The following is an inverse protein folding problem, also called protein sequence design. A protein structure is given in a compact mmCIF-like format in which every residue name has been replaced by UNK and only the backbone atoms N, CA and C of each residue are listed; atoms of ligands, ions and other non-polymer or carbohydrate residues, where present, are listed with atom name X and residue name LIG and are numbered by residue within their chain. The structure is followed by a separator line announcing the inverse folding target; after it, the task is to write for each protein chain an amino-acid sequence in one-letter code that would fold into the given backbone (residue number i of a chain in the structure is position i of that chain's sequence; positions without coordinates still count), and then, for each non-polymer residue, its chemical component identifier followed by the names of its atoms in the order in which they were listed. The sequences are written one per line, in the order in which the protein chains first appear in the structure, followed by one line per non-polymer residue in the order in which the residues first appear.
data_IF_163671129180
#
_entry.id   IF_163671129180
#
_cell.length_a   1.000
_cell.length_b   1.000
_cell.length_c   1.000
_cell.angle_alpha   90.00
_cell.angle_beta   90.00
_cell.angle_gamma   90.00
#
_symmetry.space_group_name_H-M   'P 1'
#
loop_
_entity.id
_entity.type
_entity.pdbx_description
1 polymer ?
#
# COMPACT_ATOMS: atom_id res chain seq x y z
N UNK A 1 -1.53 16.45 26.52
CA UNK A 1 -1.67 17.23 25.53
C UNK A 1 -0.41 17.95 24.61
N UNK A 2 -0.62 17.50 23.42
CA UNK A 2 0.76 17.92 22.63
C UNK A 2 -0.06 18.97 21.78
N UNK A 3 0.81 20.45 21.98
CA UNK A 3 0.40 21.55 21.16
C UNK A 3 1.10 21.56 19.92
N UNK A 4 0.48 22.00 18.73
CA UNK A 4 0.95 22.32 17.62
C UNK A 4 1.91 22.91 17.41
N UNK A 5 3.75 22.34 17.20
CA UNK A 5 4.65 23.20 17.42
C UNK A 5 4.98 23.47 16.08
N UNK A 6 5.87 24.86 16.09
CA UNK A 6 6.56 25.31 14.75
C UNK A 6 8.04 25.11 14.91
N UNK A 7 8.55 24.07 14.12
CA UNK A 7 9.72 23.99 14.08
C UNK A 7 10.45 25.07 13.30
N UNK A 8 11.46 25.27 14.05
CA UNK A 8 12.80 26.09 14.04
C UNK A 8 13.13 26.92 12.23
N UNK A 9 13.44 27.40 11.21
CA UNK A 9 13.78 27.77 9.96
C UNK A 9 14.29 26.80 9.23
N UNK A 10 15.58 26.54 10.46
CA UNK A 10 16.53 25.49 10.00
C UNK A 10 17.22 24.56 10.94
N UNK A 11 15.75 23.93 12.10
CA UNK A 11 15.83 22.88 13.08
C UNK A 11 16.22 21.09 11.93
N UNK A 12 16.77 20.49 12.75
CA UNK A 12 17.41 19.10 12.14
C UNK A 12 15.66 18.44 11.86
N UNK A 13 14.75 19.09 12.05
CA UNK A 13 13.19 18.29 12.14
C UNK A 13 13.34 18.31 10.41
N UNK A 14 13.70 19.68 9.74
CA UNK A 14 13.61 19.66 8.20
C UNK A 14 14.52 19.03 7.23
N UNK A 15 15.96 18.70 7.84
CA UNK A 15 16.62 17.93 7.57
C UNK A 15 15.53 16.72 7.70
N UNK A 16 15.41 15.62 8.46
CA UNK A 16 14.90 14.62 8.68
C UNK A 16 13.08 14.80 7.53
N UNK A 17 12.52 15.69 7.85
CA UNK A 17 11.67 15.23 6.40
C UNK A 17 11.67 15.42 5.22
N UNK A 18 13.16 16.00 4.39
CA UNK A 18 13.54 16.20 3.40
C UNK A 18 14.48 14.99 3.43
N UNK A 19 14.87 13.44 3.99
CA UNK A 19 15.08 12.75 3.91
C UNK A 19 14.08 12.00 3.35
N UNK A 20 13.07 12.06 4.31
CA UNK A 20 11.57 10.88 4.10
C UNK A 20 10.87 11.34 3.26
N UNK A 21 10.72 12.86 2.45
CA UNK A 21 10.13 12.81 1.40
C UNK A 21 11.31 12.81 0.11
N UNK A 22 12.60 12.68 0.20
CA UNK A 22 13.17 12.02 -1.41
C UNK A 22 13.13 10.67 -1.33
N UNK A 23 12.97 9.96 -0.61
CA UNK A 23 12.38 8.21 -0.40
C UNK A 23 13.69 7.26 -0.09
N UNK A 24 14.90 8.34 0.86
CA UNK A 24 15.83 7.96 1.39
C UNK A 24 16.25 7.29 2.70
N UNK A 25 14.82 7.97 3.58
CA UNK A 25 14.15 6.71 4.65
C UNK A 25 13.93 5.52 4.62
N UNK A 26 13.40 5.06 5.21
CA UNK A 26 12.81 3.58 5.34
C UNK A 26 11.11 3.89 5.68
N UNK A 27 11.09 5.59 6.59
CA UNK A 27 9.73 6.02 6.38
C UNK A 27 9.23 6.93 4.79
N UNK A 28 7.94 7.27 5.37
CA UNK A 28 7.53 7.91 4.06
C UNK A 28 6.16 8.70 5.01
N UNK A 29 5.90 9.78 3.64
CA UNK A 29 4.88 10.72 3.86
C UNK A 29 3.52 10.35 2.96
N UNK A 30 2.35 10.07 4.20
CA UNK A 30 0.80 10.19 3.61
C UNK A 30 0.13 11.14 3.41
N UNK A 31 -0.31 11.50 2.15
CA UNK A 31 -0.75 12.86 1.95
C UNK A 31 -2.30 12.62 1.58
N UNK A 32 -3.17 11.73 2.66
CA UNK A 32 -4.40 11.78 2.21
C UNK A 32 -5.00 11.66 3.55
N UNK A 33 -5.30 13.12 3.73
CA UNK A 33 -6.25 13.67 4.73
C UNK A 33 -7.24 12.42 5.67
N UNK A 34 -7.85 12.45 5.56
CA UNK A 34 -8.97 11.06 5.84
C UNK A 34 -8.30 9.67 6.56
N UNK A 35 -7.34 9.20 5.29
CA UNK A 35 -6.35 8.12 5.83
C UNK A 35 -5.60 8.72 7.42
N UNK A 36 -5.25 9.87 7.10
CA UNK A 36 -4.53 10.22 8.24
C UNK A 36 -4.79 10.09 9.06
N UNK A 37 -6.13 10.92 9.39
CA UNK A 37 -7.24 10.81 10.65
C UNK A 37 -7.89 9.78 10.86
N UNK A 38 -8.22 8.91 10.16
CA UNK A 38 -7.98 7.34 10.24
C UNK A 38 -7.30 6.62 11.33
N UNK A 39 -6.18 6.82 10.55
CA UNK A 39 -5.20 6.19 11.59
C UNK A 39 -4.88 7.19 13.12
N UNK A 40 -4.80 8.03 13.25
CA UNK A 40 -4.38 8.68 14.35
C UNK A 40 -5.13 7.90 15.44
N UNK A 41 -6.08 7.23 15.37
CA UNK A 41 -6.94 6.85 16.54
C UNK A 41 -6.71 5.08 16.44
N UNK A 42 -5.71 4.75 15.54
CA UNK A 42 -5.67 3.09 15.10
C UNK A 42 -4.68 2.92 15.35
N UNK A 43 -3.78 0.95 14.91
CA UNK A 43 -3.44 -0.10 15.78
C UNK A 43 -1.53 0.76 14.89
N UNK A 44 -1.67 2.05 14.08
CA UNK A 44 -0.89 2.40 13.63
C UNK A 44 -1.01 3.72 13.42
N UNK A 45 -0.61 4.79 14.77
CA UNK A 45 -0.53 5.80 14.13
C UNK A 45 0.74 6.50 13.45
N UNK A 46 0.97 8.08 12.66
CA UNK A 46 1.68 8.40 12.56
C UNK A 46 2.33 8.85 13.63
N UNK A 47 3.88 8.71 12.83
CA UNK A 47 4.95 9.00 13.98
C UNK A 47 4.59 10.78 14.38
N UNK A 48 4.54 11.51 13.31
CA UNK A 48 4.55 12.79 13.27
C UNK A 48 3.03 13.34 12.18
N UNK A 49 2.56 14.32 12.93
CA UNK A 49 1.40 15.17 11.65
C UNK A 49 2.04 16.68 11.25
N UNK A 50 2.01 16.89 10.19
CA UNK A 50 2.23 18.02 9.38
C UNK A 50 1.02 18.51 9.10
N UNK A 51 0.90 19.93 9.64
CA UNK A 51 -0.49 20.63 9.08
C UNK A 51 -0.23 21.97 8.38
N UNK A 52 -0.71 22.54 7.21
CA UNK A 52 -0.18 23.86 6.56
C UNK A 52 -0.77 24.44 7.43
N UNK A 53 -0.45 25.59 7.43
CA UNK A 53 -0.42 27.16 7.95
C UNK A 53 -1.75 27.26 7.93
N UNK A 54 -2.05 27.22 5.97
CA UNK A 54 -3.47 27.95 5.46
C UNK A 54 -4.35 26.79 6.46
N UNK A 55 -4.48 25.36 6.36
CA UNK A 55 -5.35 24.64 6.47
C UNK A 55 -5.79 24.44 8.23
N UNK A 56 -4.14 24.67 8.92
CA UNK A 56 -4.63 25.60 10.60
C UNK A 56 -5.60 26.93 10.14
N UNK A 57 -5.37 27.81 9.66
CA UNK A 57 -5.97 28.78 10.33
C UNK A 57 -7.84 28.94 9.09
N UNK A 58 -8.01 27.96 8.50
CA UNK A 58 -9.06 27.70 8.18
C UNK A 58 -10.37 27.30 9.21
N UNK A 59 -9.16 26.35 10.06
CA UNK A 59 -10.75 25.87 11.40
C UNK A 59 -9.38 25.74 12.12
N UNK A 60 -8.69 26.73 12.89
CA UNK A 60 -7.47 26.71 14.28
C UNK A 60 -8.39 25.77 15.26
N UNK A 61 -9.48 26.24 15.83
CA UNK A 61 -9.70 25.48 17.25
C UNK A 61 -9.97 24.19 16.81
N UNK A 62 -10.93 23.32 15.96
CA UNK A 62 -10.76 21.94 15.56
C UNK A 62 -9.73 21.46 15.02
N UNK A 63 -8.62 21.80 14.79
CA UNK A 63 -7.30 21.31 14.55
C UNK A 63 -7.01 21.73 16.11
N UNK A 64 -6.41 22.26 16.91
CA UNK A 64 -5.85 22.46 17.80
C UNK A 64 -6.46 20.97 18.95
N UNK A 65 -7.63 20.94 18.79
CA UNK A 65 -8.65 20.05 19.38
C UNK A 65 -7.95 18.84 19.54
N UNK A 66 -7.82 18.63 17.71
CA UNK A 66 -7.51 17.24 17.26
C UNK A 66 -6.11 17.07 17.57
N UNK A 67 -5.56 17.81 17.65
CA UNK A 67 -4.20 17.68 18.08
C UNK A 67 -3.93 17.57 19.80
N UNK A 68 -4.57 18.09 20.29
CA UNK A 68 -4.35 17.63 21.71
C UNK A 68 -5.07 16.53 22.49
N UNK A 69 -6.16 16.01 21.65
CA UNK A 69 -6.44 14.40 21.66
C UNK A 69 -5.72 13.64 21.60
N UNK A 70 -4.68 13.93 20.53
CA UNK A 70 -4.10 13.03 19.73
C UNK A 70 -2.59 12.30 21.03
N UNK A 71 -2.38 11.44 20.90
CA UNK A 71 -0.65 11.40 21.38
C UNK A 71 0.23 11.62 20.27
N UNK A 72 0.48 11.85 19.26
CA UNK A 72 1.14 11.86 18.03
C UNK A 72 1.12 13.43 18.15
N UNK A 73 2.97 13.73 17.91
CA UNK A 73 2.98 15.17 17.96
C UNK A 73 3.01 15.85 16.27
N UNK A 74 2.29 17.01 16.22
CA UNK A 74 2.13 17.86 15.57
C UNK A 74 2.56 19.16 15.10
N UNK A 75 2.86 19.80 14.16
CA UNK A 75 3.83 20.45 13.38
C UNK A 75 3.17 21.28 12.24
N UNK A 76 3.17 22.46 12.66
CA UNK A 76 2.59 23.57 11.75
C UNK A 76 3.78 24.06 10.72
N UNK A 77 3.31 24.28 9.15
CA UNK A 77 4.17 23.91 8.16
C UNK A 77 3.82 25.16 7.44
N UNK A 78 4.85 25.91 6.53
CA UNK A 78 4.24 26.40 5.67
C UNK A 78 3.82 25.86 4.17
N UNK A 79 2.55 25.72 3.69
CA UNK A 79 2.58 25.23 2.50
C UNK A 79 3.66 24.82 1.42
N UNK A 80 3.84 25.85 1.21
CA UNK A 80 5.37 25.66 0.38
C UNK A 80 6.17 24.70 0.70
N UNK A 81 6.69 24.60 1.59
CA UNK A 81 7.67 23.67 2.24
C UNK A 81 6.95 22.42 2.66
N UNK A 82 5.53 22.60 2.54
CA UNK A 82 4.83 21.12 2.63
C UNK A 82 5.27 20.72 0.98
N UNK A 83 4.98 21.59 0.41
CA UNK A 83 4.48 20.75 -0.94
C UNK A 83 6.10 20.58 -1.69
N UNK A 84 7.45 20.96 -1.00
CA UNK A 84 8.65 20.56 -1.26
C UNK A 84 9.36 19.09 -0.91
N UNK A 85 7.85 18.77 0.50
CA UNK A 85 8.88 17.53 0.88
C UNK A 85 7.24 16.41 0.46
N UNK A 86 6.42 16.86 -0.34
CA UNK A 86 5.88 15.95 -1.24
C UNK A 86 5.78 15.45 -2.56
N UNK A 87 5.54 14.53 -2.85
CA UNK A 87 5.81 13.99 -4.38
C UNK A 87 4.70 14.58 -5.08
N UNK A 88 3.58 15.33 -4.90
CA UNK A 88 2.21 15.31 -5.21
C UNK A 88 1.97 16.98 -5.49
N UNK A 89 1.66 17.21 -6.64
CA UNK A 89 1.26 18.05 -7.24
C UNK A 89 0.23 19.13 -6.57
N UNK A 90 -0.85 18.73 -5.52
CA UNK A 90 -1.65 19.44 -4.85
C UNK A 90 -1.33 18.26 -3.33
N UNK A 91 -1.40 19.28 -2.22
CA UNK A 91 -1.39 19.38 -0.97
C UNK A 91 -2.94 19.03 -0.32
N UNK A 92 -3.21 18.23 0.62
CA UNK A 92 -4.43 18.24 1.06
C UNK A 92 -4.36 19.54 2.69
N UNK A 93 -3.11 19.47 2.32
CA UNK A 93 -2.57 20.88 4.39
C UNK A 93 -2.71 19.68 5.07
N UNK A 94 -2.83 18.53 5.03
CA UNK A 94 -2.36 17.39 6.34
C UNK A 94 -1.49 16.44 5.40
N UNK A 95 -0.28 15.81 6.40
CA UNK A 95 0.57 14.97 5.99
C UNK A 95 0.77 14.28 7.11
N UNK A 96 0.69 12.17 7.09
CA UNK A 96 1.64 11.88 8.50
C UNK A 96 2.57 11.16 7.83
N UNK A 97 3.70 10.98 8.54
CA UNK A 97 4.82 10.89 8.80
C UNK A 97 4.83 8.98 9.02
N UNK A 98 5.10 8.18 8.63
CA UNK A 98 4.81 6.51 8.83
C UNK A 98 6.17 5.83 8.30
N UNK A 99 6.10 4.68 9.45
CA UNK A 99 6.53 4.02 9.44
C UNK A 99 6.18 2.56 8.27
N UNK A 100 6.53 1.78 7.33
CA UNK A 100 6.63 0.45 6.59
C UNK A 100 5.60 -0.03 8.02
N UNK A 101 4.36 -0.65 8.22
CA UNK A 101 3.72 -1.73 8.71
C UNK A 101 3.72 -2.95 7.82
N UNK A 102 4.87 -3.68 7.94
CA UNK A 102 4.78 -5.21 7.66
C UNK A 102 4.52 -6.30 8.24
N UNK A 103 3.57 -7.69 7.67
CA UNK A 103 3.28 -8.57 8.59
C UNK A 103 4.46 -9.74 8.29
N UNK A 104 4.53 -10.54 9.01
CA UNK A 104 5.31 -11.69 9.57
C UNK A 104 5.03 -12.48 8.25
N UNK A 105 6.03 -13.36 7.67
CA UNK A 105 5.76 -14.46 6.03
C UNK A 105 5.00 -15.50 6.73
N UNK A 106 5.09 -15.50 8.45
CA UNK A 106 4.21 -16.96 8.92
C UNK A 106 3.00 -16.55 8.75
N UNK A 107 2.42 -15.24 9.37
CA UNK A 107 1.04 -14.56 9.14
C UNK A 107 0.21 -14.70 8.10
N UNK A 108 1.10 -14.08 6.73
CA UNK A 108 0.37 -14.43 5.53
C UNK A 108 0.39 -15.77 4.39
N UNK A 109 1.29 -16.51 4.98
CA UNK A 109 1.62 -18.03 4.94
C UNK A 109 0.37 -18.88 5.62
N UNK A 110 -0.37 -18.22 6.80
CA UNK A 110 -1.86 -18.29 7.38
C UNK A 110 -2.80 -17.90 7.27
N UNK A 111 -3.10 -17.11 6.30
CA UNK A 111 -4.09 -16.69 5.64
C UNK A 111 -4.88 -17.62 4.77
N UNK A 112 -6.71 -17.45 4.46
CA UNK A 112 -7.19 -18.41 3.14
C UNK A 112 -6.81 -17.40 2.26
N UNK A 113 -6.98 -16.36 1.42
CA UNK A 113 -6.82 -15.76 0.89
C UNK A 113 -5.85 -14.60 0.14
N UNK A 114 -5.21 -15.01 -0.82
CA UNK A 114 -3.75 -13.94 -0.68
C UNK A 114 -3.58 -13.65 -1.91
N UNK A 115 -3.67 -12.48 -2.43
CA UNK A 115 -3.10 -12.00 -3.76
C UNK A 115 -2.09 -11.60 -3.74
N UNK A 116 -1.08 -12.12 -4.56
CA UNK A 116 0.38 -11.99 -4.89
C UNK A 116 1.12 -11.52 -6.31
N UNK A 117 0.92 -10.39 -5.80
CA UNK A 117 1.94 -9.54 -7.04
C UNK A 117 2.95 -9.49 -7.21
N UNK A 118 3.32 -10.32 -8.73
CA UNK A 118 4.80 -10.54 -9.02
C UNK A 118 4.95 -9.57 -10.27
N UNK A 119 5.93 -8.56 -9.81
CA UNK A 119 6.80 -7.62 -10.42
C UNK A 119 5.93 -6.70 -10.89
N UNK A 120 4.33 -6.22 -10.00
CA UNK A 120 3.60 -5.14 -10.02
C UNK A 120 4.66 -3.82 -10.38
N UNK A 121 4.62 -2.95 -11.23
CA UNK A 121 5.31 -1.83 -10.99
C UNK A 121 4.41 -0.67 -10.84
N UNK A 122 3.13 -0.36 -11.56
CA UNK A 122 2.37 0.79 -11.39
C UNK A 122 2.34 1.00 -9.73
N UNK A 123 2.32 1.83 -8.94
CA UNK A 123 1.52 2.30 -7.47
C UNK A 123 0.55 2.40 -7.53
N UNK A 124 -0.48 2.72 -8.68
CA UNK A 124 -1.87 3.10 -9.26
C UNK A 124 -2.24 2.32 -9.26
N UNK A 125 -2.06 1.17 -9.90
CA UNK A 125 -2.73 -0.26 -10.02
C UNK A 125 -2.14 -1.13 -8.61
N UNK A 126 -1.33 -0.88 -7.84
CA UNK A 126 -1.36 -1.47 -6.84
C UNK A 126 -1.91 -0.82 -5.43
N UNK A 127 -2.18 0.41 -5.70
CA UNK A 127 -3.70 1.16 -4.67
C UNK A 127 -5.01 0.27 -4.90
N UNK A 128 -5.31 0.13 -5.94
CA UNK A 128 -6.24 -0.43 -6.54
C UNK A 128 -6.85 -1.75 -6.18
N UNK A 129 -5.80 -2.66 -6.47
CA UNK A 129 -5.50 -3.65 -6.48
C UNK A 129 -5.96 -3.93 -4.34
N UNK A 130 -5.26 -3.08 -3.61
CA UNK A 130 -5.37 -3.43 -2.15
C UNK A 130 -7.01 -2.41 -1.86
N UNK A 131 -7.31 -1.58 -2.68
CA UNK A 131 -8.86 -1.00 -2.33
C UNK A 131 -9.81 -2.18 -2.81
N UNK A 132 -9.26 -3.16 -3.87
CA UNK A 132 -9.84 -4.16 -4.40
C UNK A 132 -10.28 -5.44 -3.29
N UNK A 133 -9.13 -5.79 -3.15
CA UNK A 133 -8.86 -6.55 -1.24
C UNK A 133 -9.79 -6.48 -0.31
N UNK A 134 -9.52 -4.82 0.02
CA UNK A 134 -10.65 -4.08 0.91
C UNK A 134 -11.94 -4.34 0.53
N UNK A 135 -12.81 -4.05 -0.16
CA UNK A 135 -14.04 -4.56 -0.79
C UNK A 135 -14.42 -6.05 -0.41
N UNK A 136 -13.26 -6.58 -0.94
CA UNK A 136 -13.72 -8.34 -0.88
C UNK A 136 -14.00 -9.32 0.16
N UNK A 137 -12.85 -8.72 1.44
CA UNK A 137 -12.53 -8.88 2.41
C UNK A 137 -11.98 -10.09 2.76
N UNK A 138 -11.23 -10.33 3.90
CA UNK A 138 -10.04 -11.42 4.01
C UNK A 138 -8.80 -11.82 3.29
N UNK A 139 -7.97 -11.07 2.50
CA UNK A 139 -7.19 -10.82 1.93
C UNK A 139 -5.68 -10.37 2.47
N UNK A 140 -5.36 -11.30 2.36
CA UNK A 140 -3.44 -10.90 3.02
C UNK A 140 -2.90 -10.43 1.34
N UNK A 141 -1.99 -9.90 1.25
CA UNK A 141 -1.10 -9.20 0.01
C UNK A 141 0.20 -9.60 0.15
N UNK A 142 0.86 -10.31 -0.50
CA UNK A 142 2.26 -11.14 -1.14
C UNK A 142 2.70 -9.58 -1.94
N UNK A 143 3.75 -8.72 -1.78
CA UNK A 143 4.26 -8.29 -3.14
C UNK A 143 5.96 -9.12 -3.23
N UNK A 144 6.39 -9.51 -4.55
CA UNK A 144 7.38 -10.43 -4.67
C UNK A 144 7.87 -9.20 -5.93
N UNK A 145 8.90 -8.31 -5.71
CA UNK A 145 9.62 -7.36 -6.09
C UNK A 145 8.30 -6.51 -6.46
N UNK A 146 8.54 -5.12 -7.59
CA UNK A 146 7.45 -4.72 -7.80
C UNK A 146 8.06 -2.86 -7.13
N UNK A 147 7.01 -2.10 -7.36
CA UNK A 147 6.66 -0.54 -6.53
C UNK A 147 6.73 -0.72 -5.40
N UNK A 148 7.12 -0.03 -4.56
CA UNK A 148 7.45 0.56 -3.40
C UNK A 148 5.85 0.49 -2.74
N UNK A 149 5.41 -0.67 -2.12
CA UNK A 149 3.81 0.07 -1.52
C UNK A 149 4.01 1.31 -0.57
N UNK A 150 4.85 1.42 0.53
CA UNK A 150 4.98 2.30 1.30
C UNK A 150 5.22 3.83 0.52
N UNK A 151 4.18 4.44 -0.05
CA UNK A 151 4.49 6.15 -0.74
C UNK A 151 2.65 6.56 -0.68
N UNK A 152 3.24 7.92 -0.82
CA UNK A 152 1.97 9.04 -1.19
C UNK A 152 0.79 8.40 -2.58
N UNK A 153 1.82 7.77 -3.45
CA UNK A 153 0.95 7.43 -4.23
C UNK A 153 -0.11 6.15 -4.03
N UNK A 154 0.67 5.00 -3.36
CA UNK A 154 -0.19 4.02 -3.19
C UNK A 154 -1.36 3.96 -2.04
N UNK A 155 -0.85 4.99 -1.02
CA UNK A 155 -1.80 5.42 0.12
C UNK A 155 -3.29 6.23 -0.58
N UNK A 156 -2.76 6.86 -1.63
CA UNK A 156 -4.00 7.85 -2.42
C UNK A 156 -4.52 6.50 -3.12
N UNK A 157 -4.08 6.05 -4.20
CA UNK A 157 -4.87 4.88 -4.95
C UNK A 157 -5.48 3.67 -3.95
N UNK A 158 -5.13 3.67 -3.10
CA UNK A 158 -5.76 2.53 -2.23
C UNK A 158 -6.93 3.50 -1.03
N UNK A 159 -7.30 4.51 -1.17
CA UNK A 159 -8.13 5.35 -0.17
C UNK A 159 -7.71 5.46 0.71
N UNK A 160 -6.43 5.08 1.33
CA UNK A 160 -6.40 5.23 2.73
C UNK A 160 -6.17 3.05 3.25
N UNK A 161 -6.30 2.31 1.95
CA UNK A 161 -6.46 1.12 2.75
C UNK A 161 -5.27 0.52 2.90
N UNK A 162 -4.44 0.96 2.46
CA UNK A 162 -2.75 0.54 3.06
C UNK A 162 -2.35 -0.21 4.14
N UNK A 163 -2.92 0.63 5.27
CA UNK A 163 -2.58 0.01 6.08
C UNK A 163 -3.67 -0.84 7.08
N UNK A 164 -4.96 -1.36 6.60
CA UNK A 164 -5.93 -2.03 6.51
C UNK A 164 -5.54 -3.55 6.47
N UNK A 165 -4.61 -3.93 4.89
CA UNK A 165 -4.54 -4.59 4.73
C UNK A 165 -3.64 -5.43 5.14
N UNK A 166 -2.86 -6.66 5.40
CA UNK A 166 -2.09 -7.52 5.62
C UNK A 166 -0.47 -7.50 4.92
N UNK A 167 -0.01 -7.23 4.88
CA UNK A 167 0.94 -6.83 3.54
C UNK A 167 2.56 -7.20 3.97
N UNK A 168 2.78 -8.32 3.37
CA UNK A 168 4.38 -8.74 3.16
C UNK A 168 4.79 -8.43 2.31
N UNK A 169 6.23 -8.32 2.31
CA UNK A 169 6.79 -8.12 0.95
C UNK A 169 7.83 -8.95 0.74
N UNK A 170 8.40 -9.47 -0.44
CA UNK A 170 9.83 -10.55 -0.90
C UNK A 170 10.20 -10.01 -1.76
N UNK A 171 11.96 -10.66 -1.65
CA UNK A 171 12.67 -10.31 -2.89
C UNK A 171 12.06 -11.17 -3.79
N UNK A 172 12.87 -10.95 -5.70
CA UNK A 172 12.71 -11.38 -6.52
C UNK A 172 13.28 -13.64 -6.78
N UNK A 173 14.53 -13.33 -5.78
CA UNK A 173 15.10 -14.46 -5.68
C UNK A 173 14.40 -15.35 -4.57
N UNK A 174 13.62 -15.01 -3.22
CA UNK A 174 13.24 -15.68 -2.27
C UNK A 174 11.41 -15.64 -2.57
N UNK A 175 11.16 -14.87 -3.73
CA UNK A 175 9.74 -15.51 -4.82
C UNK A 175 9.07 -16.87 -4.73
N UNK A 176 9.75 -17.25 -5.68
CA UNK A 176 9.65 -19.06 -5.83
C UNK A 176 9.48 -19.77 -4.15
N UNK A 177 10.09 -19.63 -3.10
CA UNK A 177 10.41 -20.22 -2.57
C UNK A 177 9.34 -20.18 -1.71
N UNK A 178 8.91 -18.71 -0.98
CA UNK A 178 7.73 -18.35 -0.72
C UNK A 178 6.17 -18.66 -1.08
N UNK A 179 6.27 -19.04 -2.38
CA UNK A 179 4.96 -19.75 -3.31
C UNK A 179 5.17 -21.11 -3.19
N UNK A 180 6.10 -21.50 -2.99
CA UNK A 180 6.37 -23.49 -2.83
C UNK A 180 5.91 -23.99 -1.04
N UNK A 181 6.31 -23.00 -0.95
CA UNK A 181 5.63 -22.91 1.03
C UNK A 181 4.75 -22.99 1.63
N UNK A 182 3.87 -21.85 0.81
CA UNK A 182 2.11 -21.37 0.64
C UNK A 182 1.70 -22.74 -0.32
N UNK A 183 2.35 -23.27 -1.20
CA UNK A 183 1.61 -24.80 -1.29
C UNK A 183 1.65 -25.82 -0.57
N UNK A 184 2.87 -25.84 0.34
CA UNK A 184 3.54 -26.84 1.33
C UNK A 184 2.10 -26.64 2.51
N UNK A 185 1.79 -25.56 2.85
CA UNK A 185 0.70 -24.99 3.60
C UNK A 185 -0.52 -25.12 3.14
N UNK A 186 -0.61 -26.08 2.07
CA UNK A 186 -2.31 -26.29 1.28
C UNK A 186 -2.76 -25.40 0.63
N UNK A 187 -1.92 -24.43 0.18
CA UNK A 187 -2.66 -23.14 -0.74
C UNK A 187 -2.70 -24.06 -2.14
N UNK A 188 -3.50 -23.77 -2.78
CA UNK A 188 -3.66 -23.76 -4.20
C UNK A 188 -3.62 -22.26 -4.46
N UNK A 189 -2.22 -22.33 -5.36
CA UNK A 189 -2.06 -20.57 -6.27
C UNK A 189 -2.48 -21.48 -7.86
N UNK A 190 -3.23 -20.01 -8.22
CA UNK A 190 -4.05 -19.46 -9.43
C UNK A 190 -2.90 -18.33 -9.98
N UNK A 191 -2.80 -18.33 -11.44
CA UNK A 191 -2.55 -17.18 -12.54
C UNK A 191 -3.42 -16.49 -12.94
N UNK A 192 -3.49 -15.20 -13.11
CA UNK A 192 -4.04 -15.19 -14.18
C UNK A 192 -3.72 -14.88 -15.48
N UNK A 193 -4.24 -15.70 -16.61
CA UNK A 193 -3.68 -15.70 -17.99
C UNK A 193 -4.52 -15.04 -19.14
N UNK A 194 -3.97 -14.15 -20.14
CA UNK A 194 -5.05 -14.26 -21.07
C UNK A 194 -6.13 -15.49 -22.06
N UNK A 195 -5.37 -16.50 -21.97
CA UNK A 195 -5.55 -17.31 -22.40
C UNK A 195 -5.34 -18.74 -22.36
N UNK A 196 -6.21 -19.80 -22.44
CA UNK A 196 -5.52 -21.16 -22.23
C UNK A 196 -6.09 -21.26 -20.48
N UNK A 197 -6.50 -20.53 -19.65
CA UNK A 197 -6.97 -20.78 -18.06
C UNK A 197 -8.40 -21.33 -18.10
N UNK A 198 -9.01 -21.52 -17.00
CA UNK A 198 -10.14 -21.90 -16.52
C UNK A 198 -11.02 -20.91 -16.48
N UNK A 199 -12.44 -20.73 -16.62
CA UNK A 199 -13.30 -20.03 -16.50
C UNK A 199 -13.22 -19.59 -14.87
N UNK A 200 -13.13 -18.43 -13.95
CA UNK A 200 -13.51 -18.42 -12.70
C UNK A 200 -14.55 -18.72 -12.15
N UNK A 201 -15.36 -18.27 -12.53
CA UNK A 201 -16.90 -18.97 -12.34
C UNK A 201 -17.41 -20.23 -12.00
N UNK A 202 -16.56 -20.95 -13.36
CA UNK A 202 -16.62 -22.82 -12.86
C UNK A 202 -15.41 -23.58 -12.32
N UNK A 203 -14.51 -22.41 -11.23
CA UNK A 203 -13.95 -22.98 -10.46
C UNK A 203 -14.06 -23.23 -8.91
N UNK A 204 -13.96 -24.34 -8.07
CA UNK A 204 -14.47 -24.42 -7.16
C UNK A 204 -13.50 -24.03 -6.64
N UNK A 205 -13.14 -22.73 -5.69
CA UNK A 205 -12.00 -22.55 -5.08
C UNK A 205 -11.73 -23.42 -3.65
N UNK A 206 -10.68 -23.70 -3.21
CA UNK A 206 -10.50 -24.62 -2.53
C UNK A 206 -10.31 -23.02 -1.27
N UNK A 207 -10.44 -23.68 0.41
CA UNK A 207 -10.36 -22.91 1.74
C UNK A 207 -8.89 -21.86 1.58
N UNK A 208 -8.23 -22.48 1.12
CA UNK A 208 -6.48 -21.69 1.07
C UNK A 208 -6.09 -21.17 -0.21
N UNK A 209 -6.66 -20.04 -0.74
CA UNK A 209 -6.35 -19.68 -2.24
C UNK A 209 -5.35 -18.60 -2.37
N UNK A 210 -4.14 -18.63 -3.13
CA UNK A 210 -3.17 -17.40 -3.78
C UNK A 210 -3.51 -17.31 -4.97
N UNK A 211 -3.51 -15.86 -5.31
CA UNK A 211 -4.16 -15.52 -6.57
C UNK A 211 -3.09 -14.63 -7.37
N UNK A 212 -1.89 -14.82 -7.97
CA UNK A 212 -0.62 -14.59 -8.58
C UNK A 212 -1.41 -13.97 -9.81
N UNK A 213 -0.64 -12.80 -9.48
CA UNK A 213 -0.62 -11.71 -10.93
C UNK A 213 0.33 -11.37 -11.19
N UNK A 214 0.92 -11.35 -12.52
CA UNK A 214 2.16 -10.76 -13.35
C UNK A 214 2.36 -8.91 -13.49
N UNK A 215 3.12 -8.56 -13.77
CA UNK A 215 3.88 -7.49 -14.47
C UNK A 215 2.57 -7.83 -16.13
N UNK A 216 2.55 -6.45 -16.99
CA UNK A 216 1.96 -6.70 -18.22
C UNK A 216 2.93 -7.31 -19.00
N UNK A 217 3.91 -6.77 -18.17
CA UNK A 217 4.83 -7.64 -20.06
C UNK A 217 6.39 -7.95 -19.07
N UNK A 218 6.99 -9.21 -18.74
CA UNK A 218 6.39 -10.42 -19.61
C UNK A 218 5.31 -11.11 -18.58
N UNK A 219 4.65 -10.86 -17.83
CA UNK A 219 3.95 -10.93 -16.78
C UNK A 219 4.67 -12.06 -15.69
N UNK A 220 4.19 -13.03 -15.65
CA UNK A 220 4.76 -14.28 -14.09
C UNK A 220 6.28 -15.03 -14.89
N UNK A 221 7.46 -15.29 -14.21
CA UNK A 221 8.19 -16.24 -14.80
C UNK A 221 7.51 -18.21 -14.98
N UNK A 222 7.86 -18.45 -16.11
CA UNK A 222 7.57 -20.04 -16.45
C UNK A 222 7.96 -21.12 -15.33
N UNK A 223 8.32 -20.64 -14.36
CA UNK A 223 8.93 -21.51 -13.03
C UNK A 223 7.98 -21.26 -12.08
N UNK A 224 7.44 -20.20 -12.03
CA UNK A 224 5.92 -19.72 -11.55
C UNK A 224 4.91 -20.29 -11.87
N UNK A 225 4.72 -20.08 -13.21
CA UNK A 225 3.54 -20.91 -13.91
C UNK A 225 3.35 -21.74 -13.69
N UNK A 226 4.72 -22.68 -13.39
CA UNK A 226 4.62 -24.46 -12.90
C UNK A 226 3.89 -24.86 -11.73
N UNK A 227 3.94 -23.35 -10.84
CA UNK A 227 3.34 -23.65 -9.22
C UNK A 227 1.75 -23.47 -9.50
N UNK A 228 1.15 -22.68 -10.43
CA UNK A 228 -0.17 -22.53 -10.47
C UNK A 228 -1.21 -23.13 -11.71
N UNK A 229 -2.21 -23.01 -11.48
CA UNK A 229 -3.82 -23.12 -12.19
C UNK A 229 -3.69 -21.59 -13.19
N UNK A 230 -3.94 -22.04 -14.08
CA UNK A 230 -4.08 -20.86 -15.16
C UNK A 230 -6.03 -20.49 -15.15
N UNK A 231 -5.99 -19.13 -14.63
CA UNK A 231 -7.46 -18.95 -14.69
C UNK A 231 -7.41 -17.74 -16.00
N UNK A 232 -8.85 -17.56 -16.46
CA UNK A 232 -8.51 -16.58 -18.16
C UNK A 232 -10.20 -15.95 -17.52
N UNK A 233 -10.14 -15.46 -17.78
CA UNK A 233 -11.35 -13.80 -17.79
C UNK A 233 -11.57 -13.96 -19.69
N UNK A 234 -12.73 -14.47 -19.94
CA UNK A 234 -13.41 -14.17 -21.34
C UNK A 234 -13.27 -12.79 -21.32
N UNK A 235 -12.35 -12.36 -22.82
CA UNK A 235 -12.69 -11.33 -23.47
C UNK A 235 -12.64 -11.25 -24.61
N UNK A 236 -13.44 -9.69 -25.34
CA UNK A 236 -14.19 -9.95 -26.52
C UNK A 236 -12.72 -10.00 -27.60
N UNK A 237 -12.92 -10.95 -28.60
CA UNK A 237 -12.16 -10.79 -29.68
C UNK A 237 -11.25 -9.69 -30.21
N UNK A 238 -10.03 -9.36 -30.32
CA UNK A 238 -9.61 -8.43 -30.20
C UNK A 238 -8.65 -7.54 -28.87
N UNK A 239 -8.94 -7.68 -28.21
CA UNK A 239 -8.66 -7.46 -26.59
C UNK A 239 -7.56 -8.10 -26.25
N UNK A 240 -6.04 -7.60 -26.36
CA UNK A 240 -5.15 -8.90 -26.17
C UNK A 240 -4.92 -9.00 -24.31
N UNK A 241 -5.05 -7.90 -23.42
CA UNK A 241 -4.94 -8.15 -22.12
C UNK A 241 -6.32 -7.12 -20.99
N UNK A 242 -6.30 -7.19 -19.84
CA UNK A 242 -7.16 -6.24 -19.00
C UNK A 242 -5.97 -5.68 -18.52
N UNK A 243 -6.40 -4.34 -17.76
CA UNK A 243 -5.20 -3.74 -16.51
C UNK A 243 -5.45 -4.91 -15.49
N UNK A 244 -3.95 -4.99 -14.67
CA UNK A 244 -4.01 -5.97 -13.44
C UNK A 244 -5.01 -5.64 -12.54
N UNK A 245 -5.21 -4.39 -12.48
CA UNK A 245 -5.80 -3.81 -11.27
C UNK A 245 -7.52 -4.03 -10.71
#
# INVERSE_FOLDING_TARGET
MTAIQTPGKHSKLWKDWKAVGSGKDTRFFMEHREAVLETLEGESPPLQVLISEELLEEAREEWEARAEASSVPWYRVPEERLATLSSVRSTSGLCGVFEPQERGRHEIVRMKTVLICWEVQDPGNLGTLIRSCLAFGDFGLVLIGGCRPWSSKVARASAGGLFRIPLYRVSLQEGESLLREMCDSGHQLYSAAPRGGEHPARIQFPQKVGLVLGNETPGIPQRVQNLTKRITIPMNPGTESLNVA
#
